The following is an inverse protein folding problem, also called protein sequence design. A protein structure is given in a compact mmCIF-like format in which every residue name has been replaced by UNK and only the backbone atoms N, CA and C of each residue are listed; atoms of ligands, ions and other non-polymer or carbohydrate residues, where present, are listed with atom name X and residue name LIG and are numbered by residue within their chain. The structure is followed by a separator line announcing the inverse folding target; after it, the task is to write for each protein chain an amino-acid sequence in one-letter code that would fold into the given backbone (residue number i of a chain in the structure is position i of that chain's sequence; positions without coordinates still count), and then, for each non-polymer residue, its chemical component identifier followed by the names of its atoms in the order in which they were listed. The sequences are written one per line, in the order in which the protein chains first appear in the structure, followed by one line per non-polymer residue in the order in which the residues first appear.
data_IF_429130505976
#
_entry.id   IF_429130505976
#
_cell.length_a   1.000
_cell.length_b   1.000
_cell.length_c   1.000
_cell.angle_alpha   90.00
_cell.angle_beta   90.00
_cell.angle_gamma   90.00
#
_symmetry.space_group_name_H-M   'P 1'
#
loop_
_entity.id
_entity.type
_entity.pdbx_description
1 polymer ?
#
# COMPACT_ATOMS: atom_id res chain seq x y z
N UNK A 1 -5.17 -5.24 11.62
CA UNK A 1 -6.18 -4.31 12.38
C UNK A 1 -6.73 -3.19 11.67
N UNK A 2 -5.70 -2.79 10.95
CA UNK A 2 -5.90 -1.38 10.35
C UNK A 2 -6.72 -1.50 9.17
N UNK A 3 -6.48 -2.38 8.09
CA UNK A 3 -7.21 -3.17 6.96
C UNK A 3 -8.05 -3.49 7.09
N UNK A 4 -8.87 -4.28 7.70
CA UNK A 4 -9.94 -5.23 8.24
C UNK A 4 -10.24 -4.28 9.14
N UNK A 5 -10.21 -3.47 10.17
CA UNK A 5 -11.63 -2.60 11.07
C UNK A 5 -11.64 -0.66 10.90
N UNK A 6 -10.37 -0.47 10.56
CA UNK A 6 -10.55 1.25 9.89
C UNK A 6 -10.61 1.18 8.54
N UNK A 7 -10.08 0.67 7.80
CA UNK A 7 -10.18 1.10 6.47
C UNK A 7 -11.25 0.63 5.67
N UNK A 8 -11.28 -0.97 6.32
CA UNK A 8 -12.56 -1.53 5.34
C UNK A 8 -13.81 -1.11 5.82
N UNK A 9 -14.14 -0.46 7.50
CA UNK A 9 -15.26 0.66 7.37
C UNK A 9 -15.14 1.74 6.82
N UNK A 10 -13.93 2.22 6.49
CA UNK A 10 -13.86 4.14 6.12
C UNK A 10 -14.59 3.59 4.20
N UNK A 11 -14.22 2.48 3.98
CA UNK A 11 -14.63 2.71 2.38
C UNK A 11 -16.11 1.84 2.49
N UNK A 12 -16.47 1.26 3.41
CA UNK A 12 -18.03 0.82 3.49
C UNK A 12 -18.53 2.20 4.14
N UNK A 13 -18.12 2.52 4.68
CA UNK A 13 -19.15 4.16 5.58
C UNK A 13 -18.66 5.21 3.52
N UNK A 14 -18.37 5.34 2.88
CA UNK A 14 -18.48 5.75 1.90
C UNK A 14 -19.40 5.54 0.91
N UNK A 15 -19.16 3.90 0.68
CA UNK A 15 -20.01 3.47 -0.75
C UNK A 15 -21.36 3.77 0.09
N UNK A 16 -21.82 3.25 1.54
CA UNK A 16 -23.34 3.34 1.96
C UNK A 16 -24.21 5.22 2.10
N UNK A 17 -23.04 5.64 1.85
CA UNK A 17 -22.97 7.50 1.89
C UNK A 17 -23.15 7.97 0.45
N UNK A 18 -22.36 7.55 -0.66
CA UNK A 18 -22.54 7.89 -2.25
C UNK A 18 -23.80 6.97 -2.66
N UNK A 19 -24.04 5.36 -2.50
CA UNK A 19 -24.99 5.29 -3.20
C UNK A 19 -25.93 4.83 -2.36
N UNK A 20 -27.50 4.89 -3.57
CA UNK A 20 -28.63 4.42 -2.59
C UNK A 20 -28.93 3.06 -2.61
N UNK A 21 -28.26 2.50 -3.34
CA UNK A 21 -28.24 1.36 -3.46
C UNK A 21 -26.81 0.55 -3.07
N UNK A 22 -26.21 0.47 -2.23
CA UNK A 22 -24.32 -0.09 -1.80
C UNK A 22 -24.46 -1.32 -1.68
N UNK A 23 -25.66 -1.85 -1.54
CA UNK A 23 -25.43 -3.73 -1.78
C UNK A 23 -24.96 -3.77 -3.45
N UNK A 24 -25.52 -3.16 -4.14
CA UNK A 24 -24.99 -3.41 -6.13
C UNK A 24 -23.46 -3.09 -5.71
N UNK A 25 -22.67 -1.82 -5.11
CA UNK A 25 -21.52 -1.88 -5.49
C UNK A 25 -20.93 -3.25 -4.81
N UNK A 26 -21.25 -3.49 -3.64
CA UNK A 26 -20.41 -4.51 -2.78
C UNK A 26 -20.95 -5.81 -3.88
N UNK A 27 -21.62 -6.20 -4.49
CA UNK A 27 -22.24 -7.65 -5.12
C UNK A 27 -21.40 -7.56 -6.67
N UNK A 28 -21.16 -6.19 -7.17
CA UNK A 28 -20.17 -6.42 -8.77
C UNK A 28 -18.82 -6.14 -8.14
N UNK A 29 -17.92 -6.08 -6.81
CA UNK A 29 -16.62 -6.38 -6.49
C UNK A 29 -16.22 -7.47 -7.36
N UNK A 30 -16.85 -8.42 -7.06
CA UNK A 30 -16.26 -10.28 -7.22
C UNK A 30 -16.48 -9.97 -9.13
N UNK A 31 -17.33 -9.44 -9.75
CA UNK A 31 -17.69 -9.48 -10.94
C UNK A 31 -16.52 -8.92 -12.07
N UNK A 32 -15.97 -7.63 -11.31
CA UNK A 32 -14.53 -6.82 -11.97
C UNK A 32 -13.89 -7.79 -11.52
N UNK A 33 -13.08 -8.57 -13.39
CA UNK A 33 -11.88 -9.24 -12.93
C UNK A 33 -10.70 -8.76 -12.97
N UNK A 34 -10.32 -7.35 -13.01
CA UNK A 34 -9.20 -6.62 -12.78
C UNK A 34 -9.13 -6.72 -11.29
N UNK A 35 -10.18 -6.30 -10.24
CA UNK A 35 -10.14 -6.19 -8.98
C UNK A 35 -9.61 -7.85 -8.68
N UNK A 36 -10.34 -8.59 -9.09
CA UNK A 36 -10.46 -10.08 -8.34
C UNK A 36 -8.95 -10.65 -8.40
N UNK A 37 -8.45 -10.64 -10.56
CA UNK A 37 -6.81 -10.81 -10.34
C UNK A 37 -6.22 -10.22 -9.69
N UNK A 38 -5.89 -8.90 -9.26
CA UNK A 38 -4.70 -8.12 -8.19
C UNK A 38 -5.14 -8.21 -7.21
N UNK A 39 -6.19 -8.90 -6.30
CA UNK A 39 -6.70 -9.47 -5.19
C UNK A 39 -5.86 -10.57 -5.32
N UNK A 40 -5.82 -11.66 -5.89
CA UNK A 40 -5.64 -13.05 -6.16
C UNK A 40 -3.93 -12.69 -6.29
N UNK A 41 -3.27 -12.12 -6.91
CA UNK A 41 -2.23 -12.02 -7.66
C UNK A 41 -1.06 -11.95 -5.86
N UNK A 42 -1.42 -11.14 -5.08
CA UNK A 42 -1.10 -10.77 -4.05
C UNK A 42 -1.33 -12.05 -2.76
N UNK A 43 -2.74 -12.07 -2.97
CA UNK A 43 -3.46 -12.44 -1.58
C UNK A 43 -2.68 -14.50 -1.65
N UNK A 44 -2.48 -15.13 -2.74
CA UNK A 44 -1.74 -16.33 -3.04
C UNK A 44 -0.61 -16.41 -1.92
N UNK A 45 0.03 -15.63 -1.85
CA UNK A 45 1.60 -15.44 -0.89
C UNK A 45 0.88 -15.53 1.03
N UNK A 46 -0.39 -14.74 0.71
CA UNK A 46 -0.51 -14.55 2.75
C UNK A 46 -1.37 -16.31 2.50
N UNK A 47 -1.98 -16.97 1.55
CA UNK A 47 -2.35 -17.92 1.73
C UNK A 47 -1.79 -19.36 1.55
N UNK A 48 -0.68 -19.05 1.02
CA UNK A 48 0.50 -20.21 1.26
C UNK A 48 1.21 -19.77 3.31
N UNK A 49 1.60 -18.48 3.21
CA UNK A 49 2.13 -18.49 4.65
C UNK A 49 0.83 -18.96 5.80
N UNK A 50 -0.19 -18.40 5.43
CA UNK A 50 -1.50 -19.46 6.28
C UNK A 50 -1.56 -20.94 6.44
N UNK A 51 -1.44 -21.76 5.19
CA UNK A 51 -1.25 -23.12 4.58
C UNK A 51 -0.10 -23.74 5.71
N UNK A 52 1.08 -23.18 5.67
CA UNK A 52 2.77 -23.95 6.19
C UNK A 52 1.98 -23.23 7.79
N UNK A 53 1.62 -22.41 8.27
CA UNK A 53 1.17 -21.96 9.45
C UNK A 53 0.20 -22.82 10.10
N UNK A 54 -1.18 -23.48 9.43
CA UNK A 54 -1.68 -24.87 9.69
C UNK A 54 -1.22 -25.91 10.46
N UNK A 55 -0.14 -25.94 8.88
CA UNK A 55 0.44 -27.84 8.94
C UNK A 55 1.33 -27.63 10.41
N UNK A 56 2.11 -26.42 10.50
CA UNK A 56 2.95 -26.48 11.60
C UNK A 56 2.24 -26.62 12.98
N UNK A 57 0.97 -25.82 13.38
CA UNK A 57 -0.13 -25.89 14.61
C UNK A 57 -0.32 -27.17 14.72
N UNK A 58 -0.70 -28.11 13.46
CA UNK A 58 -1.52 -29.62 13.16
C UNK A 58 -0.60 -30.68 13.67
N UNK A 59 0.86 -30.05 14.47
CA UNK A 59 2.04 -30.91 14.41
C UNK A 59 2.37 -31.61 13.19
N UNK A 60 2.16 -31.15 12.32
CA UNK A 60 2.82 -31.69 10.61
C UNK A 60 4.26 -31.26 10.69
N UNK A 61 4.74 -32.39 9.67
CA UNK A 61 6.17 -31.87 9.57
C UNK A 61 6.38 -30.80 8.31
N UNK A 62 6.78 -29.93 9.04
CA UNK A 62 7.45 -28.66 8.01
C UNK A 62 8.71 -28.20 7.79
N UNK A 63 9.64 -28.12 7.05
CA UNK A 63 10.61 -28.14 6.33
C UNK A 63 10.83 -26.58 6.98
N UNK A 64 11.68 -25.96 7.45
CA UNK A 64 12.17 -24.60 8.36
C UNK A 64 11.97 -23.58 7.75
N UNK A 65 13.04 -24.40 6.61
CA UNK A 65 13.02 -23.48 5.48
C UNK A 65 11.95 -22.92 4.26
N UNK A 66 10.67 -24.06 4.47
CA UNK A 66 9.61 -23.76 3.78
C UNK A 66 8.81 -22.11 4.51
N UNK A 67 9.10 -22.59 5.66
CA UNK A 67 8.19 -22.00 6.48
C UNK A 67 8.76 -20.66 6.42
N UNK A 68 10.16 -19.91 6.64
CA UNK A 68 11.31 -18.75 6.26
C UNK A 68 10.52 -18.51 5.25
N UNK A 69 10.73 -18.75 4.16
CA UNK A 69 10.20 -18.78 2.37
C UNK A 69 9.07 -17.99 2.50
N UNK A 70 7.79 -18.67 3.18
CA UNK A 70 6.57 -18.50 2.94
C UNK A 70 6.51 -16.74 3.98
N UNK A 71 7.29 -16.66 4.98
CA UNK A 71 7.15 -15.38 5.61
C UNK A 71 7.60 -14.27 5.05
N UNK A 72 8.74 -14.66 4.03
CA UNK A 72 9.41 -13.45 3.65
C UNK A 72 8.73 -13.18 2.53
N UNK A 73 7.76 -14.04 1.83
CA UNK A 73 7.51 -13.83 0.71
C UNK A 73 5.58 -13.32 1.09
N UNK A 74 5.34 -12.88 1.95
CA UNK A 74 4.43 -12.77 2.60
C UNK A 74 4.86 -11.28 2.78
N UNK A 75 5.74 -11.05 3.18
CA UNK A 75 6.02 -9.73 3.83
C UNK A 75 6.66 -8.97 1.93
N UNK A 76 7.22 -9.40 1.60
CA UNK A 76 7.10 -8.35 0.06
C UNK A 76 5.87 -8.91 -0.56
N UNK A 77 4.74 -9.58 -0.24
CA UNK A 77 3.42 -9.21 -0.85
C UNK A 77 2.85 -8.04 0.30
N UNK A 78 3.06 -8.06 1.06
CA UNK A 78 3.04 -6.82 2.18
C UNK A 78 3.28 -5.47 1.64
N UNK A 79 4.37 -5.41 1.10
CA UNK A 79 4.78 -4.28 0.61
C UNK A 79 4.35 -3.70 -0.49
N UNK A 80 3.99 -4.90 -1.51
CA UNK A 80 3.84 -4.85 -2.57
C UNK A 80 2.08 -4.18 -2.53
N UNK A 81 1.26 -4.57 -1.30
CA UNK A 81 0.23 -3.54 -1.43
C UNK A 81 0.49 -2.33 -0.75
N UNK A 82 1.11 -1.81 0.14
CA UNK A 82 1.49 -0.72 0.88
C UNK A 82 2.03 0.45 -0.40
N UNK A 83 2.58 0.03 -0.87
CA UNK A 83 3.72 0.46 -2.29
C UNK A 83 3.20 0.96 -3.21
N UNK A 84 2.33 -0.03 -3.80
CA UNK A 84 1.87 0.30 -5.26
C UNK A 84 0.22 -0.28 -5.54
N UNK A 85 -0.44 -1.28 -4.76
CA UNK A 85 -1.30 -1.27 -5.01
C UNK A 85 -2.89 -0.60 -4.55
N UNK A 86 -2.30 0.43 -3.62
CA UNK A 86 -3.45 1.62 -3.30
C UNK A 86 -2.66 2.81 -3.97
N UNK A 87 -1.95 3.03 -4.72
CA UNK A 87 -1.84 4.50 -4.83
C UNK A 87 -1.82 5.05 -6.42
N UNK A 88 -2.54 3.98 -7.19
CA UNK A 88 -3.16 4.54 -8.35
C UNK A 88 -5.10 4.33 -7.83
N UNK A 89 -5.46 4.05 -7.33
CA UNK A 89 -6.55 3.86 -6.66
C UNK A 89 -6.34 5.39 -5.44
N UNK A 90 -5.82 5.84 -4.92
CA UNK A 90 -5.62 7.04 -4.03
C UNK A 90 -5.60 7.76 -5.43
N UNK A 91 -4.76 7.95 -6.26
CA UNK A 91 -4.42 9.19 -6.78
C UNK A 91 -5.67 9.71 -7.75
N UNK A 92 -6.61 8.51 -8.28
CA UNK A 92 -7.98 8.50 -9.08
C UNK A 92 -8.79 9.32 -8.01
N UNK A 93 -8.80 8.87 -6.57
CA UNK A 93 -9.39 9.54 -5.33
C UNK A 93 -9.42 10.60 -5.42
N UNK A 94 -8.24 11.05 -5.08
CA UNK A 94 -7.73 12.46 -4.82
C UNK A 94 -7.57 13.33 -5.82
N UNK A 95 -7.69 13.07 -7.12
CA UNK A 95 -7.94 13.98 -8.77
C UNK A 95 -9.30 14.60 -8.38
N UNK A 96 -10.44 13.77 -7.84
CA UNK A 96 -12.01 14.37 -7.73
C UNK A 96 -11.58 15.81 -6.34
N UNK A 97 -10.79 15.08 -5.55
CA UNK A 97 -10.70 16.30 -4.61
C UNK A 97 -9.95 17.61 -5.26
N UNK A 98 -9.05 17.47 -5.93
CA UNK A 98 -8.78 18.67 -6.88
C UNK A 98 -9.36 19.39 -7.75
N UNK A 99 -10.49 18.59 -8.21
CA UNK A 99 -11.80 19.10 -8.75
C UNK A 99 -12.83 19.82 -7.77
N UNK A 100 -12.42 19.68 -6.54
CA UNK A 100 -13.23 20.44 -5.44
C UNK A 100 -14.72 18.91 -5.60
N UNK A 101 -14.70 18.06 -5.77
CA UNK A 101 -15.91 16.82 -6.16
C UNK A 101 -15.88 16.16 -4.84
N UNK A 102 -16.37 15.44 -4.43
CA UNK A 102 -15.92 14.58 -3.57
C UNK A 102 -15.04 15.11 -1.66
N UNK A 103 -15.05 15.91 -1.47
CA UNK A 103 -14.52 16.74 -0.79
C UNK A 103 -14.19 15.73 0.47
N UNK A 104 -15.38 15.61 1.43
CA UNK A 104 -15.54 14.76 2.59
C UNK A 104 -14.74 13.27 2.29
N UNK A 105 -15.24 12.22 1.82
CA UNK A 105 -14.62 11.21 0.64
C UNK A 105 -12.97 11.20 0.63
N UNK A 106 -12.80 12.42 0.03
CA UNK A 106 -11.05 12.61 -0.18
C UNK A 106 -10.13 12.86 1.25
N UNK A 107 -10.49 13.28 1.93
CA UNK A 107 -10.43 13.20 3.54
C UNK A 107 -10.29 12.42 4.20
N UNK A 108 -11.34 11.31 4.13
CA UNK A 108 -11.20 9.60 4.65
C UNK A 108 -10.05 8.94 3.99
N UNK A 109 -10.25 9.26 2.72
CA UNK A 109 -8.93 8.62 1.79
C UNK A 109 -7.87 9.42 2.25
N UNK A 110 -7.53 10.27 2.03
CA UNK A 110 -6.12 11.26 2.77
C UNK A 110 -5.53 10.44 4.06
N UNK A 111 -6.46 9.87 5.16
CA UNK A 111 -6.05 9.49 6.22
C UNK A 111 -5.46 8.51 5.83
N UNK A 112 -6.16 7.45 4.86
CA UNK A 112 -5.92 6.27 4.72
C UNK A 112 -4.42 5.98 4.03
N UNK A 113 -4.31 6.71 3.19
CA UNK A 113 -2.80 7.02 2.67
C UNK A 113 -2.18 7.60 3.18
N UNK A 114 -1.72 7.74 4.66
CA UNK A 114 -1.00 8.29 5.48
C UNK A 114 -0.55 7.29 6.00
N UNK A 115 -1.81 6.38 6.90
CA UNK A 115 -1.05 5.10 7.35
C UNK A 115 -0.81 3.98 6.35
N UNK A 116 -1.15 3.83 5.27
CA UNK A 116 -0.21 2.96 4.32
C UNK A 116 1.22 3.81 3.75
N UNK A 117 1.27 5.01 4.04
CA UNK A 117 2.91 5.21 4.11
C UNK A 117 3.72 4.70 5.13
N UNK A 118 2.78 4.67 6.06
CA UNK A 118 3.55 4.46 7.30
C UNK A 118 3.69 2.86 7.25
N UNK A 119 2.54 1.93 6.58
CA UNK A 119 2.74 0.77 6.59
C UNK A 119 4.37 0.28 5.65
N UNK A 120 4.24 1.13 4.92
CA UNK A 120 4.96 1.05 3.48
C UNK A 120 6.27 0.83 4.03
N UNK A 121 6.72 1.89 5.42
CA UNK A 121 7.85 1.86 5.42
C UNK A 121 8.05 0.95 6.43
N UNK A 122 7.10 0.83 7.24
CA UNK A 122 7.31 -0.06 8.20
C UNK A 122 8.06 -1.83 7.97
N UNK A 123 6.94 -2.29 6.79
CA UNK A 123 7.13 -3.11 5.92
C UNK A 123 8.85 -3.72 5.66
N UNK A 124 9.08 -1.91 4.84
CA UNK A 124 10.61 -1.82 4.41
C UNK A 124 11.49 -2.16 4.83
N UNK A 125 11.52 -1.43 6.31
CA UNK A 125 12.25 -1.71 7.16
C UNK A 125 12.35 -3.54 7.52
N UNK A 126 10.88 -4.14 8.19
CA UNK A 126 11.49 -5.46 8.18
C UNK A 126 11.87 -5.97 7.12
N UNK A 127 11.56 -5.81 5.86
CA UNK A 127 12.25 -6.86 4.83
C UNK A 127 13.79 -6.63 5.02
N UNK A 128 14.17 -4.98 5.04
CA UNK A 128 15.87 -4.92 5.06
C UNK A 128 16.62 -5.54 6.32
N UNK A 129 15.77 -5.67 7.90
CA UNK A 129 16.19 -6.15 9.39
C UNK A 129 16.10 -7.66 9.19
N UNK A 130 15.00 -8.09 8.67
CA UNK A 130 15.10 -10.00 8.98
C UNK A 130 16.35 -10.96 8.65
N UNK A 131 16.57 -9.91 7.17
CA UNK A 131 18.01 -11.19 6.62
C UNK A 131 19.17 -10.26 7.15
N UNK A 132 19.14 -9.41 7.84
CA UNK A 132 20.34 -8.60 8.59
C UNK A 132 20.72 -9.75 10.13
N UNK A 133 19.31 -10.23 10.37
CA UNK A 133 19.72 -10.77 12.07
C UNK A 133 19.43 -11.78 11.89
N UNK A 134 18.93 -12.27 11.37
CA UNK A 134 18.54 -14.55 10.84
C UNK A 134 19.50 -14.23 9.17
N UNK A 135 20.37 -15.24 9.66
CA UNK A 135 21.24 -15.80 8.18
C UNK A 135 19.80 -16.50 7.51
N UNK A 136 19.19 -17.28 8.10
CA UNK A 136 18.04 -17.98 7.59
C UNK A 136 17.26 -16.92 6.48
N UNK A 137 16.89 -15.87 6.78
CA UNK A 137 16.15 -15.36 5.59
C UNK A 137 17.09 -14.53 5.07
N UNK A 138 18.84 -14.52 4.84
CA UNK A 138 19.42 -14.07 4.57
C UNK A 138 19.88 -15.47 3.37
N UNK A 139 19.78 -16.32 3.26
CA UNK A 139 19.56 -17.91 2.73
C UNK A 139 18.49 -17.36 1.73
N UNK A 140 17.18 -17.44 2.13
CA UNK A 140 15.76 -17.08 1.37
C UNK A 140 16.16 -16.40 0.89
N UNK A 141 16.55 -15.05 0.92
CA UNK A 141 16.52 -13.78 -0.14
C UNK A 141 17.29 -14.16 -1.75
N UNK A 142 18.38 -15.36 -1.21
CA UNK A 142 19.25 -15.78 -2.30
C UNK A 142 18.54 -16.57 -3.84
N UNK A 143 18.03 -17.33 -2.52
CA UNK A 143 17.29 -18.31 -3.12
C UNK A 143 16.17 -17.79 -4.05
N UNK A 144 15.74 -16.63 -3.55
CA UNK A 144 13.94 -16.28 -4.25
C UNK A 144 14.07 -15.05 -4.79
N UNK A 145 15.14 -14.35 -5.22
CA UNK A 145 15.24 -13.11 -5.66
C UNK A 145 14.70 -13.05 -6.88
N UNK A 146 14.94 -13.85 -7.68
CA UNK A 146 14.10 -13.63 -9.11
C UNK A 146 12.60 -14.22 -8.54
N UNK A 147 11.79 -14.55 -7.82
CA UNK A 147 10.44 -14.72 -7.76
C UNK A 147 9.74 -13.44 -6.67
N UNK A 148 10.68 -13.05 -5.78
CA UNK A 148 10.31 -11.40 -5.53
C UNK A 148 10.59 -10.51 -7.10
N UNK A 149 11.34 -10.23 -7.56
CA UNK A 149 11.42 -9.65 -8.80
C UNK A 149 10.61 -9.72 -9.47
N UNK A 150 9.88 -10.94 -9.83
CA UNK A 150 8.52 -11.76 -10.78
C UNK A 150 7.21 -10.80 -9.96
N UNK A 151 7.35 -10.66 -8.67
CA UNK A 151 6.06 -10.50 -7.97
C UNK A 151 6.38 -8.62 -8.45
N UNK A 152 7.23 -8.34 -7.96
CA UNK A 152 6.64 -6.74 -8.21
C UNK A 152 6.44 -6.14 -9.73
N UNK A 153 7.08 -7.29 -10.70
CA UNK A 153 6.62 -7.00 -11.92
C UNK A 153 5.45 -7.06 -12.68
N UNK A 154 5.02 -8.14 -11.69
CA UNK A 154 3.38 -8.51 -12.05
C UNK A 154 2.95 -7.44 -11.55
N UNK A 155 3.11 -6.70 -10.18
CA UNK A 155 2.15 -5.88 -9.74
C UNK A 155 2.34 -4.85 -10.58
N UNK A 156 3.48 -4.24 -10.77
CA UNK A 156 3.48 -3.26 -11.40
C UNK A 156 2.38 -3.30 -12.94
N UNK A 157 2.70 -4.20 -13.56
CA UNK A 157 2.25 -4.69 -14.47
C UNK A 157 0.55 -4.42 -14.98
N UNK A 158 0.31 -4.94 -13.22
CA UNK A 158 -1.07 -5.73 -12.84
C UNK A 158 -1.98 -3.58 -12.65
N UNK A 159 -1.14 -2.88 -11.86
CA UNK A 159 -1.78 -1.69 -11.82
C UNK A 159 -1.42 -0.30 -12.93
N UNK A 160 -0.87 -1.00 -13.98
CA UNK A 160 -1.09 0.01 -15.22
C UNK A 160 -1.97 -0.39 -15.80
N UNK A 161 -2.72 -1.79 -15.90
CA UNK A 161 -4.03 -2.62 -16.46
C UNK A 161 -4.95 -2.16 -15.67
N UNK A 162 -4.73 -1.57 -14.17
CA UNK A 162 -5.86 -1.01 -13.46
C UNK A 162 -6.17 0.80 -13.63
N UNK A 163 -4.76 0.90 -14.23
CA UNK A 163 -4.92 2.33 -14.88
C UNK A 163 -5.82 2.51 -16.27
N UNK A 164 -5.64 1.49 -17.04
CA UNK A 164 -6.42 1.25 -18.51
C UNK A 164 -7.86 0.86 -17.94
N UNK A 165 -8.06 0.69 -17.15
CA UNK A 165 -9.41 0.36 -16.53
C UNK A 165 -10.54 1.38 -15.95
N UNK A 166 -9.82 2.04 -15.11
CA UNK A 166 -10.49 3.08 -14.33
C UNK A 166 -11.17 4.13 -15.39
N UNK A 167 -9.98 4.64 -16.31
CA UNK A 167 -9.98 5.40 -17.23
C UNK A 167 -10.45 4.88 -19.23
N UNK A 168 -11.41 3.81 -18.68
CA UNK A 168 -11.78 3.23 -20.01
C UNK A 168 -13.35 3.72 -20.76
N UNK A 169 -13.75 4.67 -19.97
CA UNK A 169 -14.88 5.66 -20.02
C UNK A 169 -14.30 7.13 -20.35
N UNK A 170 -13.03 6.98 -20.34
CA UNK A 170 -12.66 8.43 -20.82
C UNK A 170 -11.64 9.31 -19.38
N UNK A 171 -10.78 10.20 -19.67
CA UNK A 171 -9.68 10.76 -18.77
C UNK A 171 -10.61 11.62 -17.64
N UNK A 172 -10.16 12.40 -16.53
CA UNK A 172 -10.84 12.88 -15.39
C UNK A 172 -9.85 14.45 -16.07
N UNK A 173 -10.48 15.35 -15.46
CA UNK A 173 -9.81 16.87 -15.65
C UNK A 173 -8.33 16.60 -15.08
N UNK A 174 -6.89 16.88 -15.26
CA UNK A 174 -6.05 16.89 -14.82
C UNK A 174 -5.27 14.89 -14.31
N UNK A 175 -6.03 13.77 -14.80
CA UNK A 175 -5.35 12.73 -14.57
C UNK A 175 -6.10 11.66 -15.99
N UNK A 176 -5.37 11.14 -16.50
CA UNK A 176 -5.72 10.64 -17.39
C UNK A 176 -4.43 8.59 -16.93
N UNK A 177 -4.81 7.59 -17.97
CA UNK A 177 -4.43 6.36 -17.68
C UNK A 177 -2.61 6.09 -18.19
N UNK A 178 -2.43 7.60 -19.26
CA UNK A 178 -1.03 7.28 -19.41
C UNK A 178 0.06 8.03 -18.05
N UNK A 179 -0.45 9.33 -17.58
CA UNK A 179 -0.10 9.84 -16.61
C UNK A 179 0.09 8.51 -14.69
N UNK A 180 -1.13 8.22 -14.99
CA UNK A 180 -1.55 6.85 -14.33
C UNK A 180 0.01 6.04 -14.24
N UNK A 181 0.24 5.67 -15.50
CA UNK A 181 1.30 4.37 -15.62
C UNK A 181 2.64 5.39 -15.40
N UNK A 182 2.57 6.34 -16.05
CA UNK A 182 4.08 7.02 -15.23
C UNK A 182 4.45 7.28 -14.44
N UNK A 183 3.67 7.91 -13.26
CA UNK A 183 2.97 7.58 -11.79
C UNK A 183 3.70 5.98 -11.39
N UNK A 184 2.75 5.38 -11.97
CA UNK A 184 3.28 3.76 -11.33
C UNK A 184 4.73 3.34 -11.68
N UNK A 185 5.55 3.84 -12.53
CA UNK A 185 7.05 4.22 -13.24
C UNK A 185 7.38 4.46 -12.13
N UNK A 186 7.25 6.20 -11.70
CA UNK A 186 8.10 6.62 -11.29
C UNK A 186 7.77 6.16 -9.45
N UNK A 187 6.99 5.82 -8.65
CA UNK A 187 6.62 5.13 -7.37
C UNK A 187 7.27 4.05 -7.26
N UNK A 188 7.51 3.27 -8.39
CA UNK A 188 7.87 2.35 -8.11
C UNK A 188 9.82 2.57 -8.10
N UNK A 189 10.73 2.85 -8.82
CA UNK A 189 11.74 3.40 -8.99
C UNK A 189 11.98 3.69 -7.46
N UNK A 190 11.58 4.12 -6.59
CA UNK A 190 12.22 5.04 -5.52
C UNK A 190 11.48 3.64 -4.33
N UNK A 191 10.36 2.91 -4.35
CA UNK A 191 9.74 1.94 -3.25
C UNK A 191 10.74 0.46 -3.68
N UNK A 192 11.21 0.08 -4.79
CA UNK A 192 12.03 -0.95 -5.06
C UNK A 192 13.26 -0.60 -4.55
N UNK A 193 13.62 0.64 -4.99
CA UNK A 193 15.48 1.36 -4.30
C UNK A 193 15.42 1.02 -2.77
N UNK A 194 14.31 1.11 -2.18
CA UNK A 194 13.98 1.37 -0.34
C UNK A 194 14.30 -0.03 -0.29
N UNK A 195 13.86 -1.74 -0.47
CA UNK A 195 14.12 -2.54 -0.15
C UNK A 195 15.44 -3.29 -0.82
N UNK A 196 16.35 -2.42 -1.53
CA UNK A 196 17.35 -2.92 -2.54
C UNK A 196 17.18 -3.42 -3.45
N UNK A 197 16.05 -3.33 -4.11
CA UNK A 197 15.34 -4.15 -5.41
C UNK A 197 15.80 -2.95 -6.89
N UNK A 198 16.83 -2.93 -7.63
CA UNK A 198 17.12 -2.44 -8.90
C UNK A 198 15.63 -2.48 -9.98
N UNK A 199 14.70 -1.68 -10.28
CA UNK A 199 14.02 -1.46 -11.16
C UNK A 199 14.94 -0.66 -12.13
N UNK A 200 14.65 -0.96 -13.60
CA UNK A 200 14.91 -0.40 -14.93
C UNK A 200 13.78 -0.05 -16.20
N UNK A 201 13.23 0.58 -15.31
CA UNK A 201 12.26 1.72 -16.06
C UNK A 201 12.12 2.23 -16.81
N UNK A 202 11.79 3.21 -17.63
CA UNK A 202 12.08 4.50 -18.48
C UNK A 202 11.32 5.42 -18.08
N UNK A 203 11.30 5.46 -16.44
CA UNK A 203 10.50 6.40 -15.61
C UNK A 203 10.52 7.67 -15.61
N UNK A 204 9.74 8.28 -15.60
CA UNK A 204 9.67 9.92 -15.64
C UNK A 204 10.66 10.35 -14.59
N UNK A 205 11.58 11.25 -14.59
CA UNK A 205 12.43 12.39 -13.31
C UNK A 205 12.07 12.49 -11.99
N UNK A 206 10.31 13.13 -12.10
CA UNK A 206 9.89 14.22 -11.38
C UNK A 206 8.68 13.48 -11.34
N UNK A 207 7.45 13.60 -10.54
CA UNK A 207 6.02 13.04 -10.63
C UNK A 207 5.26 13.65 -11.25
N UNK A 208 4.32 12.82 -12.20
CA UNK A 208 3.58 12.96 -13.06
C UNK A 208 2.37 13.93 -12.61
N UNK A 209 2.46 14.04 -11.30
CA UNK A 209 1.50 14.47 -10.30
C UNK A 209 1.78 15.02 -9.41
N UNK A 210 2.03 16.24 -9.21
CA UNK A 210 2.78 17.20 -8.46
C UNK A 210 1.73 17.89 -7.03
N UNK A 211 0.51 17.54 -7.74
CA UNK A 211 -0.52 18.12 -6.64
C UNK A 211 -1.03 16.72 -5.08
N UNK A 212 -0.24 15.21 -6.06
CA UNK A 212 -0.70 14.52 -4.68
C UNK A 212 0.28 14.37 -3.66
N UNK A 213 1.78 15.19 -3.88
CA UNK A 213 2.19 15.37 -3.18
C UNK A 213 1.79 15.78 -1.24
N UNK A 214 0.74 17.11 -1.57
CA UNK A 214 0.36 17.55 -0.74
C UNK A 214 -0.81 16.72 0.77
N UNK A 215 -0.94 15.49 -0.09
CA UNK A 215 -1.58 14.64 0.56
C UNK A 215 -0.98 13.82 0.98
N UNK A 216 0.05 13.31 0.83
CA UNK A 216 1.29 12.37 1.67
C UNK A 216 2.14 13.59 2.30
N UNK A 217 1.94 15.22 2.62
CA UNK A 217 2.66 15.32 4.00
C UNK A 217 2.00 15.77 4.79
N UNK A 218 2.98 14.84 5.85
CA UNK A 218 2.44 14.69 7.36
C UNK A 218 2.66 15.76 8.05
N UNK A 219 3.46 16.75 7.69
CA UNK A 219 4.39 17.92 7.90
C UNK A 219 3.15 18.87 8.79
N UNK A 220 1.59 19.05 8.04
CA UNK A 220 1.06 19.85 8.60
C UNK A 220 0.20 19.06 9.68
N UNK A 221 0.31 20.29 10.54
CA UNK A 221 0.00 20.50 11.83
C UNK A 221 -2.13 20.21 11.99
N UNK A 222 -2.52 19.07 12.07
CA UNK A 222 -4.28 18.97 12.68
C UNK A 222 -4.42 20.43 13.38
N UNK A 223 -5.43 21.44 12.78
CA UNK A 223 -6.11 22.66 13.03
C UNK A 223 -7.81 21.95 13.31
N UNK A 224 -8.02 22.57 14.82
CA UNK A 224 -9.03 22.54 14.90
C UNK A 224 -10.53 21.40 14.53
N UNK A 225 -10.84 20.52 15.29
CA UNK A 225 -12.11 19.63 15.02
C UNK A 225 -13.15 20.19 14.13
N UNK A 226 -13.06 20.89 13.17
CA UNK A 226 -14.18 21.36 12.05
C UNK A 226 -14.20 20.75 10.79
N UNK A 227 -15.76 20.60 10.30
CA UNK A 227 -15.99 19.81 9.12
C UNK A 227 -15.01 19.56 8.20
N UNK A 228 -14.12 20.98 8.31
CA UNK A 228 -13.10 21.19 6.89
C UNK A 228 -11.84 21.30 6.84
N UNK A 229 -11.53 21.09 7.99
CA UNK A 229 -10.23 21.48 8.25
C UNK A 229 -9.57 20.45 9.19
N UNK A 230 -9.66 19.55 9.18
CA UNK A 230 -9.04 18.84 9.89
C UNK A 230 -8.89 17.33 8.83
N UNK A 231 -7.63 17.75 8.31
CA UNK A 231 -7.35 16.52 6.97
C UNK A 231 -5.75 16.18 7.32
N UNK A 232 -5.04 16.68 8.48
CA UNK A 232 -3.53 15.80 8.97
C UNK A 232 -3.59 15.63 10.07
N UNK A 233 -3.33 14.23 10.81
CA UNK A 233 -2.47 14.16 12.13
C UNK A 233 -1.09 14.25 11.79
N UNK A 234 -0.45 14.83 13.00
CA UNK A 234 1.19 14.37 12.88
C UNK A 234 1.27 13.25 13.45
N UNK A 235 1.73 11.93 12.60
CA UNK A 235 2.53 10.74 13.34
C UNK A 235 3.58 11.71 13.46
N UNK A 236 3.76 11.26 15.04
CA UNK A 236 4.66 11.88 15.51
C UNK A 236 5.89 11.64 15.22
N UNK A 237 6.98 12.40 14.80
CA UNK A 237 8.02 12.76 14.78
C UNK A 237 8.81 12.11 16.33
N UNK A 238 9.50 10.86 16.25
CA UNK A 238 9.69 10.58 17.21
C UNK A 238 11.42 11.33 17.37
N UNK A 239 11.35 12.79 17.62
CA UNK A 239 12.50 13.14 18.10
C UNK A 239 13.14 12.03 18.75
N UNK A 240 15.06 11.54 18.46
CA UNK A 240 15.49 10.46 19.29
C UNK A 240 15.93 11.54 20.74
N UNK A 241 15.19 12.24 21.39
CA UNK A 241 15.84 13.11 22.25
C UNK A 241 14.94 13.10 23.67
N UNK A 242 15.08 11.66 24.30
CA UNK A 242 14.53 11.14 25.00
C UNK A 242 15.57 11.24 25.89
N UNK A 243 15.89 12.45 26.59
CA UNK A 243 17.03 12.74 27.74
C UNK A 243 16.47 12.02 28.86
N UNK A 244 16.99 10.62 29.04
CA UNK A 244 16.94 9.88 30.03
C UNK A 244 17.63 10.04 31.64
N UNK A 245 17.94 11.56 31.58
CA UNK A 245 18.91 12.02 32.70
C UNK A 245 17.43 12.83 33.53
N UNK A 246 16.80 13.14 33.07
CA UNK A 246 15.19 14.10 33.28
C UNK A 246 14.49 13.07 33.91
N UNK A 247 13.99 11.66 33.75
CA UNK A 247 13.05 10.91 34.22
C UNK A 247 13.26 11.26 35.54
N UNK A 248 11.99 11.24 36.84
CA UNK A 248 11.65 11.03 37.79
C UNK A 248 12.44 9.76 38.63
N UNK A 249 13.52 9.46 39.36
CA UNK A 249 13.64 8.18 39.96
C UNK A 249 12.60 8.01 40.82
N UNK A 250 11.85 7.25 40.60
CA UNK A 250 11.11 6.56 42.01
C UNK A 250 11.16 5.85 42.85
#
# INVERSE_FOLDING_TARGET
FFETNIHSRSYSHIIRNIYNVPKDVFNTIHDTKEIVDMASSVGRYYDELHKVNCRKELGQDVNEKEHIKAIYMALHASYALEAFRFMVSFATSLAMVENKIFIGNGNIISLILQDELLHKGWTAYLINQVVKEDSRFAQVKSECEAEVYQLYLDVIREEKEWADYLFKMGPVIGLNATVLKDFVDYTAVSALKEIGIRYNSPAPKTTPIPWFNKHVDTSKKQTALQENESTNYVIGVMTDSIDYEELPTI
#
